data_IF_874452473677
#
_entry.id   IF_874452473677
#
_cell.length_a   1.000
_cell.length_b   1.000
_cell.length_c   1.000
_cell.angle_alpha   90.00
_cell.angle_beta   90.00
_cell.angle_gamma   90.00
#
_symmetry.space_group_name_H-M   'P 1'
#
loop_
_entity.id
_entity.type
_entity.pdbx_description
1 polymer ?
#
# COMPACT_ATOMS: atom_id res chain seq x y z
N UNK A 1 27.86 12.83 -15.19
CA UNK A 1 28.45 13.64 -15.05
C UNK A 1 27.94 14.97 -15.84
N UNK A 2 27.63 16.04 -14.84
CA UNK A 2 27.58 17.74 -15.83
C UNK A 2 28.62 18.22 -15.36
N UNK A 3 29.65 18.88 -16.23
CA UNK A 3 30.96 19.81 -16.01
C UNK A 3 30.11 21.14 -15.86
N UNK A 4 30.03 21.55 -14.81
CA UNK A 4 29.61 22.99 -14.05
C UNK A 4 30.36 23.81 -15.21
N UNK A 5 30.22 24.87 -16.20
CA UNK A 5 31.02 25.84 -17.39
C UNK A 5 31.07 26.65 -15.43
N UNK A 6 32.33 26.90 -15.11
CA UNK A 6 32.47 28.03 -14.22
C UNK A 6 32.52 29.54 -15.04
N UNK A 7 31.61 29.85 -15.72
CA UNK A 7 32.26 31.91 -15.64
C UNK A 7 32.38 32.38 -14.94
N UNK A 8 34.21 32.03 -15.23
CA UNK A 8 35.13 33.38 -15.39
C UNK A 8 34.61 35.00 -15.75
N UNK A 9 33.79 35.26 -14.32
CA UNK A 9 33.63 37.01 -14.63
C UNK A 9 35.16 37.54 -13.97
N UNK A 10 35.87 37.91 -15.17
CA UNK A 10 37.08 38.43 -14.92
C UNK A 10 36.13 40.21 -14.41
N UNK A 11 36.68 40.43 -13.33
CA UNK A 11 36.41 41.62 -12.75
C UNK A 11 36.75 42.30 -13.77
N UNK A 12 35.84 43.45 -14.53
CA UNK A 12 36.66 44.53 -15.29
C UNK A 12 37.59 45.26 -13.97
N UNK A 13 38.89 45.55 -14.41
CA UNK A 13 39.58 46.27 -13.68
C UNK A 13 39.01 47.39 -13.33
N UNK A 14 39.16 48.11 -12.06
CA UNK A 14 38.16 49.46 -12.17
C UNK A 14 39.76 49.98 -12.45
N UNK A 15 39.74 50.75 -14.03
CA UNK A 15 40.28 51.93 -14.34
C UNK A 15 40.58 52.90 -13.27
N UNK A 16 41.08 53.09 -12.58
CA UNK A 16 41.74 53.79 -11.72
C UNK A 16 41.49 55.66 -12.70
N UNK A 17 40.29 55.72 -13.65
CA UNK A 17 40.57 56.75 -14.54
C UNK A 17 40.57 58.17 -13.06
N UNK A 18 41.08 58.69 -12.72
CA UNK A 18 41.72 59.52 -12.75
C UNK A 18 40.45 60.84 -13.65
N UNK A 19 39.62 60.91 -13.01
CA UNK A 19 38.33 61.84 -14.38
C UNK A 19 39.38 63.77 -13.79
N UNK A 20 40.14 63.86 -15.25
CA UNK A 20 40.40 65.23 -15.62
C UNK A 20 39.17 65.83 -15.85
N UNK A 21 38.59 66.38 -14.90
CA UNK A 21 36.55 67.07 -15.00
C UNK A 21 37.49 68.63 -15.71
N UNK A 22 37.22 68.80 -17.16
CA UNK A 22 37.98 69.44 -17.84
C UNK A 22 36.74 70.58 -18.16
N UNK A 23 35.78 70.73 -16.91
CA UNK A 23 35.00 72.03 -17.11
C UNK A 23 34.76 72.28 -15.31
N UNK A 24 35.38 72.96 -15.05
CA UNK A 24 35.21 74.52 -14.26
C UNK A 24 34.40 74.63 -13.24
N UNK A 25 34.11 74.18 -12.20
CA UNK A 25 33.27 74.18 -10.91
C UNK A 25 34.46 73.95 -9.78
N UNK A 26 35.23 75.10 -9.29
CA UNK A 26 36.22 75.12 -8.27
C UNK A 26 35.05 74.41 -7.13
N UNK A 27 35.16 73.35 -6.51
CA UNK A 27 34.80 72.98 -5.00
C UNK A 27 35.99 72.85 -4.61
N UNK A 28 35.78 74.10 -4.10
CA UNK A 28 36.58 74.18 -2.91
C UNK A 28 36.81 73.26 -1.76
N UNK A 29 36.43 71.77 -2.21
CA UNK A 29 37.05 71.12 -0.80
C UNK A 29 38.64 71.04 -0.52
N UNK A 30 39.11 71.18 0.06
CA UNK A 30 40.52 70.87 0.52
C UNK A 30 40.33 69.63 0.90
N UNK A 31 39.95 68.35 0.14
CA UNK A 31 40.28 66.93 0.64
C UNK A 31 41.83 66.81 -0.26
N UNK A 32 42.76 66.77 1.02
CA UNK A 32 44.29 66.08 0.26
C UNK A 32 44.01 64.84 -0.74
N UNK A 33 44.57 64.53 -1.29
CA UNK A 33 44.72 63.27 -2.00
C UNK A 33 45.14 62.46 -1.07
N UNK A 34 45.73 62.43 0.68
CA UNK A 34 46.12 61.65 1.42
C UNK A 34 44.43 61.34 1.92
N UNK A 35 44.00 62.28 2.03
CA UNK A 35 42.18 61.85 2.64
C UNK A 35 41.28 60.71 1.70
N UNK A 36 41.87 61.11 0.47
CA UNK A 36 40.92 60.53 -0.61
C UNK A 36 41.52 58.73 -0.12
N UNK A 37 42.81 58.28 -0.22
CA UNK A 37 43.35 57.30 0.24
C UNK A 37 42.91 56.76 1.56
N UNK A 38 43.23 57.30 2.37
CA UNK A 38 42.48 57.22 3.97
C UNK A 38 40.65 56.45 3.60
N UNK A 39 39.95 57.16 3.23
CA UNK A 39 38.98 56.76 3.25
C UNK A 39 38.71 55.79 2.10
N UNK A 40 39.50 55.16 0.64
CA UNK A 40 39.43 54.12 -0.07
C UNK A 40 40.24 52.77 1.00
N UNK A 41 40.97 53.09 1.84
CA UNK A 41 41.82 51.79 2.89
C UNK A 41 40.49 51.62 3.44
N UNK A 42 39.84 52.72 4.19
CA UNK A 42 38.75 51.98 5.44
C UNK A 42 37.45 51.44 4.37
N UNK A 43 37.22 51.70 3.21
CA UNK A 43 36.34 51.12 2.46
C UNK A 43 36.93 49.57 2.14
N UNK A 44 38.14 50.02 1.87
CA UNK A 44 38.47 48.27 1.52
C UNK A 44 38.77 47.70 2.70
N UNK A 45 38.87 48.11 3.86
CA UNK A 45 38.55 47.44 5.41
C UNK A 45 37.20 47.08 5.54
N UNK A 46 36.49 47.44 5.30
CA UNK A 46 35.10 47.13 5.72
C UNK A 46 34.39 46.44 4.51
N UNK A 47 34.83 46.51 3.71
CA UNK A 47 34.60 45.10 1.93
C UNK A 47 35.44 43.93 2.66
N UNK A 48 36.32 44.42 3.34
CA UNK A 48 37.07 42.78 3.85
C UNK A 48 36.56 42.34 4.88
N UNK A 49 36.03 43.14 6.21
CA UNK A 49 35.61 42.03 6.99
C UNK A 49 33.78 41.69 6.37
N UNK A 50 33.02 42.81 5.65
CA UNK A 50 32.22 41.95 4.76
C UNK A 50 32.31 40.68 4.25
N UNK A 51 33.34 40.49 3.59
CA UNK A 51 34.02 39.42 2.78
C UNK A 51 33.92 38.09 3.79
N UNK A 52 35.24 38.03 4.56
CA UNK A 52 35.36 37.60 5.70
C UNK A 52 33.97 37.15 6.54
N UNK A 53 33.29 37.80 6.97
CA UNK A 53 31.88 37.46 7.69
C UNK A 53 30.93 36.40 6.40
N UNK A 54 31.12 36.82 5.05
CA UNK A 54 30.58 35.93 4.09
C UNK A 54 30.88 34.45 4.04
N UNK A 55 32.27 34.59 4.21
CA UNK A 55 33.14 33.39 4.03
C UNK A 55 32.67 32.27 4.85
N UNK A 56 32.87 33.13 6.12
CA UNK A 56 32.41 32.32 7.71
C UNK A 56 31.16 31.95 7.84
N UNK A 57 30.18 32.53 7.27
CA UNK A 57 28.79 32.14 6.74
C UNK A 57 28.48 31.22 6.13
N UNK A 58 29.38 30.97 4.54
CA UNK A 58 29.48 29.86 3.88
C UNK A 58 30.33 28.54 4.52
N UNK A 59 31.27 28.75 5.32
CA UNK A 59 31.97 27.81 5.70
C UNK A 59 31.28 26.76 7.05
N UNK A 60 30.31 27.20 7.41
CA UNK A 60 29.52 27.32 9.01
C UNK A 60 27.88 26.40 8.13
N UNK A 61 27.63 27.04 6.92
CA UNK A 61 26.98 26.32 5.96
C UNK A 61 27.15 25.02 5.55
N UNK A 62 28.24 24.54 4.96
CA UNK A 62 29.16 23.61 4.20
C UNK A 62 29.39 22.65 6.06
N UNK A 63 29.40 22.88 7.03
CA UNK A 63 29.71 22.32 8.29
C UNK A 63 28.47 21.74 8.51
N UNK A 64 27.34 22.64 8.00
CA UNK A 64 26.04 22.38 8.75
C UNK A 64 25.04 21.13 7.52
N UNK A 65 25.99 20.81 6.59
CA UNK A 65 25.34 19.69 5.29
C UNK A 65 25.67 18.31 6.24
N UNK A 66 24.69 17.66 6.18
CA UNK A 66 24.91 16.26 6.54
C UNK A 66 25.75 15.87 5.52
N UNK A 67 25.99 14.43 5.45
CA UNK A 67 27.18 13.95 4.90
C UNK A 67 26.59 13.00 3.77
N UNK A 68 27.44 12.78 3.07
CA UNK A 68 26.89 11.95 1.51
C UNK A 68 25.81 10.53 1.75
N UNK A 69 26.62 10.16 2.86
CA UNK A 69 26.48 8.74 3.56
C UNK A 69 24.71 8.70 4.26
N UNK A 70 25.04 9.89 4.72
CA UNK A 70 23.06 10.44 5.64
C UNK A 70 22.41 9.74 4.64
N UNK A 71 22.34 10.95 3.41
CA UNK A 71 21.66 11.06 2.16
C UNK A 71 21.38 9.84 1.22
N UNK A 72 22.66 9.10 1.18
CA UNK A 72 22.25 7.97 0.80
C UNK A 72 21.45 6.96 1.57
N UNK A 73 21.44 6.70 2.55
CA UNK A 73 20.82 5.94 3.70
C UNK A 73 19.58 6.15 3.54
N UNK A 74 19.22 7.88 3.91
CA UNK A 74 17.72 8.34 4.17
C UNK A 74 16.94 7.35 2.09
N UNK A 75 17.79 7.69 1.32
CA UNK A 75 16.73 7.61 -0.19
C UNK A 75 17.21 6.25 -0.21
N UNK A 76 17.88 5.19 0.47
CA UNK A 76 17.74 3.88 0.47
C UNK A 76 16.86 3.63 1.37
N UNK A 77 16.56 4.04 2.41
CA UNK A 77 15.23 3.77 3.58
C UNK A 77 14.16 4.16 2.55
N UNK A 78 14.11 5.35 2.14
CA UNK A 78 12.66 5.74 1.06
C UNK A 78 12.28 4.77 0.26
N UNK A 79 13.39 3.90 -0.53
CA UNK A 79 12.76 3.39 -1.37
C UNK A 79 12.44 1.91 -0.84
N UNK A 80 12.96 1.38 0.10
CA UNK A 80 12.40 0.26 1.04
C UNK A 80 11.22 0.74 1.54
N UNK A 81 10.49 1.86 2.04
CA UNK A 81 9.59 1.89 2.38
C UNK A 81 8.26 1.95 1.14
N UNK A 82 8.83 2.61 -0.19
CA UNK A 82 8.21 2.58 -1.21
C UNK A 82 7.76 1.14 -1.59
N UNK A 83 8.56 0.02 -1.73
CA UNK A 83 7.95 -1.18 -1.59
C UNK A 83 7.45 -2.06 -0.58
N UNK A 84 7.48 -1.58 0.14
CA UNK A 84 6.66 -2.32 1.13
C UNK A 84 5.44 -0.94 1.38
N UNK A 85 4.87 -0.37 1.23
CA UNK A 85 3.30 0.46 0.54
C UNK A 85 3.49 -0.09 -0.17
N UNK A 86 3.59 -0.42 -1.70
CA UNK A 86 3.46 -1.06 -2.63
C UNK A 86 2.86 -2.27 -2.40
N UNK A 87 3.57 -3.05 -1.48
CA UNK A 87 3.04 -4.48 -1.21
C UNK A 87 2.07 -4.49 -0.24
N UNK A 88 1.90 -3.77 0.83
CA UNK A 88 0.55 -3.64 0.96
C UNK A 88 -0.27 -3.32 0.70
N UNK A 89 -0.11 -1.99 -0.36
CA UNK A 89 -1.59 -1.89 -1.16
C UNK A 89 -2.08 -3.17 -1.91
N UNK A 90 -1.17 -4.04 -2.70
CA UNK A 90 -1.79 -5.21 -3.25
C UNK A 90 -2.18 -6.16 -2.40
N UNK A 91 -1.73 -6.00 -1.15
CA UNK A 91 -2.45 -6.95 -0.04
C UNK A 91 -3.90 -6.97 0.14
N UNK A 92 -4.40 -5.43 0.18
CA UNK A 92 -5.43 -5.06 0.83
C UNK A 92 -6.31 -4.88 -0.33
N UNK A 93 -6.15 -4.61 -1.70
CA UNK A 93 -6.54 -5.11 -3.06
C UNK A 93 -7.31 -6.39 -3.35
N UNK A 94 -5.88 -7.05 -3.17
CA UNK A 94 -6.73 -8.96 -2.60
C UNK A 94 -7.79 -9.25 -1.54
N UNK A 95 -7.32 -8.58 -0.18
CA UNK A 95 -8.13 -8.74 0.50
C UNK A 95 -9.51 -8.03 -0.06
N UNK A 96 -9.47 -7.32 -0.24
CA UNK A 96 -10.85 -6.65 -0.73
C UNK A 96 -11.63 -7.40 -1.58
N UNK A 97 -10.71 -8.19 -2.51
CA UNK A 97 -11.26 -8.61 -3.73
C UNK A 97 -11.78 -10.25 -3.08
N UNK A 98 -11.05 -10.91 -2.09
CA UNK A 98 -11.72 -12.15 -1.46
C UNK A 98 -12.76 -11.72 -0.64
N UNK A 99 -13.20 -10.61 -0.19
CA UNK A 99 -14.14 -10.22 0.87
C UNK A 99 -15.52 -10.23 -0.16
N UNK A 100 -15.56 -9.34 -1.08
CA UNK A 100 -16.47 -9.50 -2.30
C UNK A 100 -16.77 -11.15 -2.76
N UNK A 101 -15.49 -12.19 -2.85
CA UNK A 101 -15.95 -13.06 -3.52
C UNK A 101 -16.56 -13.63 -2.40
N UNK A 102 -16.41 -13.45 -1.36
CA UNK A 102 -17.01 -14.37 0.04
C UNK A 102 -18.35 -13.53 -0.04
N UNK A 103 -19.01 -12.31 0.38
CA UNK A 103 -19.88 -12.12 -0.09
C UNK A 103 -20.93 -12.38 -1.65
N UNK A 104 -20.40 -12.76 -2.44
CA UNK A 104 -21.41 -12.98 -3.48
C UNK A 104 -21.78 -14.67 -3.11
N UNK A 105 -20.67 -15.16 -2.33
CA UNK A 105 -20.87 -16.67 -1.98
C UNK A 105 -21.97 -16.39 -1.34
N UNK A 106 -22.09 -15.64 0.07
CA UNK A 106 -23.05 -15.57 1.43
C UNK A 106 -24.40 -15.16 0.47
N UNK A 107 -24.81 -14.27 -0.28
CA UNK A 107 -25.64 -14.05 -1.35
C UNK A 107 -27.03 -15.16 -2.01
N UNK A 108 -25.60 -16.60 -2.38
CA UNK A 108 -26.28 -17.14 -3.46
C UNK A 108 -26.67 -18.18 -2.33
N UNK A 109 -26.14 -18.23 -1.34
CA UNK A 109 -26.51 -19.61 -0.07
C UNK A 109 -27.64 -18.67 0.44
N UNK A 110 -28.17 -17.88 0.89
CA UNK A 110 -29.20 -16.84 1.05
C UNK A 110 -30.26 -16.94 0.02
N UNK A 111 -30.03 -16.96 -0.97
CA UNK A 111 -30.73 -17.28 -2.00
C UNK A 111 -31.45 -18.91 -2.11
N UNK A 112 -30.32 -19.17 -1.93
CA UNK A 112 -30.75 -20.90 -1.69
C UNK A 112 -31.82 -21.42 -0.69
N UNK A 113 -31.39 -20.68 0.27
CA UNK A 113 -32.03 -20.67 1.63
C UNK A 113 -33.53 -20.05 1.62
N UNK A 114 -33.69 -19.21 1.25
CA UNK A 114 -34.92 -18.96 0.77
C UNK A 114 -35.72 -19.21 -0.13
N UNK A 115 -35.36 -20.07 -0.85
CA UNK A 115 -36.15 -20.97 -2.02
C UNK A 115 -36.30 -22.25 -1.31
N UNK A 116 -35.58 -22.95 -0.85
CA UNK A 116 -35.97 -23.92 -0.17
C UNK A 116 -36.87 -23.54 1.12
N UNK A 117 -36.43 -23.17 2.25
CA UNK A 117 -37.34 -23.12 3.60
C UNK A 117 -38.28 -21.79 3.67
N UNK A 118 -38.52 -20.88 2.19
CA UNK A 118 -39.46 -19.61 2.37
C UNK A 118 -38.08 -18.03 3.02
N UNK A 119 -38.87 -16.97 3.16
CA UNK A 119 -38.73 -16.02 3.44
C UNK A 119 -37.68 -15.89 5.01
N UNK A 120 -38.80 -16.43 5.65
CA UNK A 120 -38.52 -16.83 6.98
C UNK A 120 -37.28 -18.11 7.61
N UNK A 121 -36.44 -18.02 6.54
CA UNK A 121 -35.70 -18.94 6.92
C UNK A 121 -34.94 -19.37 7.96
N UNK A 122 -34.71 -17.99 8.43
CA UNK A 122 -33.69 -17.76 9.49
C UNK A 122 -34.49 -17.82 11.19
N UNK A 123 -36.14 -17.58 10.94
CA UNK A 123 -37.13 -18.01 11.70
C UNK A 123 -37.74 -19.46 12.38
N UNK A 124 -37.65 -19.83 11.21
CA UNK A 124 -37.62 -21.46 11.23
C UNK A 124 -36.71 -22.57 11.48
N UNK A 125 -35.33 -21.76 11.55
CA UNK A 125 -34.61 -22.65 11.71
C UNK A 125 -33.74 -22.33 13.31
N UNK A 126 -34.43 -21.49 13.72
CA UNK A 126 -33.89 -20.96 15.00
C UNK A 126 -32.76 -20.27 15.09
N UNK A 127 -32.20 -19.89 13.67
CA UNK A 127 -30.81 -18.94 14.08
C UNK A 127 -31.04 -17.69 14.14
N UNK A 128 -30.57 -17.29 15.83
CA UNK A 128 -30.66 -16.17 16.04
C UNK A 128 -30.07 -14.91 14.99
N UNK A 129 -31.19 -13.69 14.63
CA UNK A 129 -30.26 -12.96 13.49
C UNK A 129 -29.15 -12.39 14.17
N UNK A 130 -27.99 -12.58 12.72
CA UNK A 130 -26.35 -12.56 13.12
C UNK A 130 -26.53 -11.00 13.73
N UNK A 131 -26.89 -10.36 14.75
CA UNK A 131 -26.09 -9.11 14.92
C UNK A 131 -24.63 -9.25 14.97
N UNK A 132 -24.22 -7.87 14.03
CA UNK A 132 -23.22 -7.68 13.37
C UNK A 132 -22.33 -7.99 14.75
N UNK A 133 -21.91 -8.82 15.09
CA UNK A 133 -20.74 -8.71 16.22
C UNK A 133 -19.46 -8.83 15.62
N UNK A 134 -18.98 -7.68 15.72
CA UNK A 134 -18.12 -6.88 14.88
C UNK A 134 -16.38 -7.64 15.87
N UNK A 135 -16.01 -8.87 15.75
CA UNK A 135 -15.43 -9.64 16.23
C UNK A 135 -14.93 -10.47 15.44
N UNK A 136 -13.87 -9.55 14.71
CA UNK A 136 -12.94 -10.05 14.49
C UNK A 136 -12.40 -11.58 14.01
N UNK A 137 -12.81 -12.39 13.36
CA UNK A 137 -12.06 -13.77 13.24
C UNK A 137 -11.85 -14.44 11.75
N UNK A 138 -10.29 -13.82 12.08
CA UNK A 138 -9.43 -14.90 10.73
C UNK A 138 -8.06 -14.21 11.44
N UNK A 139 -7.64 -14.94 12.10
CA UNK A 139 -5.99 -14.32 12.80
C UNK A 139 -5.71 -15.37 13.67
N UNK A 140 -6.30 -17.00 13.73
CA UNK A 140 -5.30 -17.91 14.31
C UNK A 140 -4.26 -18.43 13.70
N UNK A 141 -3.17 -17.57 13.63
CA UNK A 141 -1.67 -18.09 13.92
C UNK A 141 -1.11 -17.15 15.12
N UNK A 142 -0.38 -17.51 15.78
CA UNK A 142 0.18 -16.86 17.16
C UNK A 142 0.97 -15.53 16.83
N UNK A 143 0.57 -14.53 17.31
CA UNK A 143 2.02 -13.51 17.35
C UNK A 143 0.77 -12.07 17.92
N UNK A 144 1.18 -11.80 18.88
CA UNK A 144 1.18 -10.84 20.56
C UNK A 144 0.58 -9.31 19.61
N UNK A 145 -0.67 -9.06 20.07
CA UNK A 145 -1.34 -8.23 19.40
C UNK A 145 -0.89 -7.02 21.15
N UNK A 146 0.35 -6.53 20.68
CA UNK A 146 1.09 -5.50 21.34
C UNK A 146 0.01 -4.72 20.71
N UNK A 147 -1.01 -3.81 21.61
CA UNK A 147 -1.46 -2.72 21.54
C UNK A 147 -0.38 -1.60 21.46
N UNK A 148 -0.82 -1.02 20.52
CA UNK A 148 0.10 0.89 19.72
C UNK A 148 -1.84 0.81 19.99
N UNK A 149 -2.27 1.64 21.38
CA UNK A 149 -2.67 2.52 21.36
C UNK A 149 -1.46 3.64 20.24
N UNK A 150 -2.33 4.23 19.38
CA UNK A 150 -1.70 5.14 18.26
C UNK A 150 -1.88 6.67 18.96
N UNK A 151 -1.26 6.81 19.80
CA UNK A 151 -1.30 8.38 20.36
C UNK A 151 -1.47 9.40 19.43
N UNK A 152 -2.72 10.26 19.38
CA UNK A 152 -2.58 11.33 18.73
C UNK A 152 -2.07 12.39 19.26
N UNK A 153 -0.95 12.42 18.62
CA UNK A 153 0.07 13.88 18.95
C UNK A 153 0.42 14.51 17.77
N UNK A 154 -0.61 15.75 17.52
CA UNK A 154 0.47 17.01 17.29
C UNK A 154 0.14 17.61 15.44
N UNK A 155 -0.89 17.89 15.41
CA UNK A 155 -1.16 19.33 14.69
C UNK A 155 0.27 19.98 14.11
N UNK A 156 0.05 19.89 12.75
CA UNK A 156 0.42 21.65 11.97
C UNK A 156 -0.14 21.52 11.16
N UNK A 157 -0.91 23.34 10.88
CA UNK A 157 -2.26 23.66 10.11
C UNK A 157 -1.10 23.63 9.00
N UNK A 158 -1.94 24.45 7.67
CA UNK A 158 -1.66 24.94 6.54
C UNK A 158 -1.33 24.03 5.44
N UNK A 159 -2.02 23.98 4.27
CA UNK A 159 -2.49 25.13 3.65
C UNK A 159 -3.00 24.09 2.47
N UNK A 160 -4.26 24.87 1.75
CA UNK A 160 -4.72 25.00 0.46
C UNK A 160 -6.13 24.10 -0.06
N UNK A 161 -7.03 24.65 -0.40
CA UNK A 161 -8.64 24.14 -0.76
C UNK A 161 -8.13 23.46 -2.29
N UNK A 162 -8.98 22.05 -2.37
CA UNK A 162 -9.46 21.48 -3.70
C UNK A 162 -10.80 20.92 -2.84
N UNK A 163 -11.40 21.97 -3.10
CA UNK A 163 -13.25 21.53 -2.72
C UNK A 163 -13.45 20.86 -4.26
N UNK A 164 -13.40 19.37 -3.93
CA UNK A 164 -14.16 18.22 -4.32
C UNK A 164 -14.98 18.12 -4.29
N UNK A 165 -16.18 18.17 -4.95
CA UNK A 165 -18.01 18.49 -5.18
C UNK A 165 -18.07 16.45 -4.99
N UNK A 166 -18.87 15.78 -3.95
CA UNK A 166 -19.49 14.41 -3.94
C UNK A 166 -20.72 14.60 -4.51
N UNK A 167 -20.70 14.37 -5.50
CA UNK A 167 -22.61 14.07 -6.21
C UNK A 167 -23.33 13.10 -5.18
N UNK A 168 -24.39 13.93 -4.91
CA UNK A 168 -25.51 13.05 -4.28
C UNK A 168 -26.26 11.92 -5.23
N UNK A 169 -25.89 11.03 -4.11
CA UNK A 169 -26.88 9.98 -4.87
C UNK A 169 -28.31 10.08 -5.10
N UNK A 170 -29.54 9.75 -5.91
CA UNK A 170 -30.42 10.09 -5.81
C UNK A 170 -31.48 8.68 -5.67
N UNK A 171 -32.69 9.37 -4.96
CA UNK A 171 -33.70 8.26 -4.35
C UNK A 171 -34.29 7.18 -5.68
N UNK A 172 -34.00 6.20 -4.76
CA UNK A 172 -34.92 4.71 -5.71
C UNK A 172 -36.57 5.17 -5.37
N UNK A 173 -37.03 4.57 -6.54
CA UNK A 173 -38.62 4.42 -6.73
C UNK A 173 -39.13 3.25 -6.15
N UNK A 174 -40.26 3.40 -5.61
CA UNK A 174 -41.32 2.66 -4.70
C UNK A 174 -41.90 1.89 -5.44
N UNK A 175 -41.97 0.52 -5.99
CA UNK A 175 -42.95 -0.39 -6.93
C UNK A 175 -43.72 -0.86 -6.06
N UNK A 176 -45.20 -0.42 -6.27
CA UNK A 176 -46.34 -1.36 -6.42
C UNK A 176 -46.39 -2.57 -5.91
N UNK A 177 -47.44 -2.43 -4.47
CA UNK A 177 -48.45 -3.44 -3.91
C UNK A 177 -49.09 -3.95 -5.05
N UNK A 178 -49.03 -5.26 -5.76
CA UNK A 178 -50.03 -5.83 -6.26
C UNK A 178 -50.61 -6.63 -5.73
N UNK A 179 -52.15 -6.34 -5.19
CA UNK A 179 -53.32 -7.35 -4.53
C UNK A 179 -53.53 -7.92 -5.87
N UNK A 180 -53.07 -9.80 -5.98
CA UNK A 180 -54.52 -10.10 -6.11
C UNK A 180 -55.10 -11.15 -4.96
N UNK A 181 -56.26 -11.84 -5.17
CA UNK A 181 -57.42 -11.95 -4.29
C UNK A 181 -57.49 -13.47 -5.06
N UNK A 182 -57.27 -14.74 -4.64
CA UNK A 182 -58.50 -15.80 -5.38
C UNK A 182 -58.16 -17.08 -4.37
N UNK A 183 -59.35 -16.66 -3.60
CA UNK A 183 -60.16 -18.07 -3.05
C UNK A 183 -60.30 -19.18 -4.02
N UNK A 184 -60.17 -20.15 -3.45
CA UNK A 184 -60.66 -21.97 -4.32
C UNK A 184 -60.84 -22.95 -3.43
N UNK A 185 -61.60 -23.10 -2.62
CA UNK A 185 -61.98 -24.38 -2.30
C UNK A 185 -61.70 -25.28 -1.58
N UNK A 186 -61.59 -25.76 -0.61
CA UNK A 186 -61.73 -27.14 0.40
C UNK A 186 -62.87 -27.92 -0.52
N UNK A 187 -61.53 -29.20 -1.03
CA UNK A 187 -62.94 -30.68 -1.25
C UNK A 187 -62.36 -32.05 -0.32
N UNK A 188 -63.39 -32.60 0.14
CA UNK A 188 -63.26 -33.48 1.05
C UNK A 188 -62.60 -35.20 0.47
N UNK A 189 -62.27 -35.46 1.34
CA UNK A 189 -62.24 -37.40 1.75
C UNK A 189 -63.11 -38.13 0.47
N UNK A 190 -61.46 -38.69 0.15
CA UNK A 190 -62.13 -40.36 -0.75
C UNK A 190 -61.07 -41.58 -0.03
N UNK A 191 -61.76 -41.87 0.84
CA UNK A 191 -61.50 -43.45 0.98
C UNK A 191 -61.43 -43.92 -0.07
N UNK A 192 -59.87 -45.29 -0.66
CA UNK A 192 -59.53 -45.93 -1.09
C UNK A 192 -59.01 -47.29 -0.40
N UNK A 193 -60.28 -48.18 -0.38
CA UNK A 193 -59.42 -49.85 -0.17
C UNK A 193 -59.35 -50.35 -1.21
N UNK A 194 -58.01 -50.70 -1.97
CA UNK A 194 -57.50 -51.76 -2.86
C UNK A 194 -56.20 -52.30 -1.93
N UNK A 195 -56.49 -52.46 -1.08
CA UNK A 195 -55.34 -53.71 -0.83
C UNK A 195 -55.54 -54.83 -1.40
N UNK A 196 -53.97 -55.38 -2.17
CA UNK A 196 -53.47 -56.94 -2.13
C UNK A 196 -53.49 -56.97 -3.97
N UNK A 197 -52.60 -56.12 -4.38
CA UNK A 197 -52.14 -56.24 -5.25
C UNK A 197 -50.82 -55.29 -5.76
N UNK A 198 -49.88 -54.75 -5.31
CA UNK A 198 -49.25 -53.59 -4.98
C UNK A 198 -47.59 -54.14 -4.62
N UNK A 199 -47.67 -55.06 -4.30
CA UNK A 199 -46.35 -56.01 -3.58
C UNK A 199 -45.44 -56.10 -4.21
N UNK A 200 -45.43 -56.22 -5.71
CA UNK A 200 -43.93 -56.64 -6.08
C UNK A 200 -44.12 -55.76 -7.13
N UNK A 201 -43.88 -54.25 -7.64
CA UNK A 201 -43.95 -53.36 -8.59
C UNK A 201 -43.11 -52.18 -7.17
N UNK A 202 -43.39 -52.04 -5.97
CA UNK A 202 -43.08 -51.78 -5.17
C UNK A 202 -41.36 -52.07 -4.62
N UNK A 203 -40.79 -52.95 -5.20
CA UNK A 203 -39.39 -53.64 -4.91
C UNK A 203 -38.29 -53.40 -5.93
N UNK A 204 -39.36 -52.82 -7.13
CA UNK A 204 -38.48 -52.89 -8.24
C UNK A 204 -38.03 -51.32 -8.13
N UNK A 205 -38.65 -50.37 -7.66
CA UNK A 205 -38.75 -48.65 -7.70
C UNK A 205 -37.97 -48.30 -6.34
N UNK A 206 -38.04 -49.54 -5.33
CA UNK A 206 -37.23 -49.06 -4.30
C UNK A 206 -35.43 -49.77 -4.86
N UNK A 207 -35.02 -50.60 -5.49
CA UNK A 207 -33.99 -51.37 -6.19
C UNK A 207 -32.85 -49.70 -7.36
N UNK A 208 -33.56 -49.43 -7.90
CA UNK A 208 -33.72 -48.37 -8.80
C UNK A 208 -32.88 -47.33 -8.25
N UNK A 209 -33.37 -46.51 -6.84
CA UNK A 209 -33.13 -45.72 -6.22
C UNK A 209 -31.87 -45.78 -5.27
N UNK A 210 -31.51 -47.18 -5.31
CA UNK A 210 -30.48 -47.90 -4.35
C UNK A 210 -29.25 -47.79 -5.37
N UNK A 211 -29.54 -47.86 -6.71
CA UNK A 211 -28.68 -48.10 -7.72
C UNK A 211 -27.83 -47.15 -8.23
N UNK A 212 -29.13 -45.46 -8.12
CA UNK A 212 -28.85 -44.32 -8.32
C UNK A 212 -28.04 -43.62 -7.11
N UNK A 213 -28.41 -44.12 -5.83
CA UNK A 213 -27.16 -43.67 -4.43
C UNK A 213 -26.25 -43.86 -4.66
N UNK A 214 -26.16 -45.17 -5.10
CA UNK A 214 -24.45 -45.40 -5.27
C UNK A 214 -23.73 -45.04 -5.73
N UNK A 215 -24.18 -45.03 -7.78
CA UNK A 215 -23.59 -44.24 -8.83
C UNK A 215 -23.33 -42.70 -8.10
N UNK A 216 -24.33 -41.91 -7.22
CA UNK A 216 -23.65 -40.60 -6.84
C UNK A 216 -22.70 -40.79 -5.49
N UNK A 217 -22.82 -41.81 -4.97
CA UNK A 217 -21.91 -42.10 -4.05
C UNK A 217 -19.99 -42.24 -4.31
N UNK A 218 -20.37 -43.01 -5.99
CA UNK A 218 -18.94 -43.02 -6.23
C UNK A 218 -18.69 -42.16 -7.36
N UNK A 219 -19.59 -40.98 -7.94
CA UNK A 219 -19.96 -39.83 -8.42
C UNK A 219 -18.56 -38.53 -7.44
N UNK A 220 -19.32 -39.06 -6.23
CA UNK A 220 -18.48 -38.06 -5.41
C UNK A 220 -17.00 -38.51 -4.70
N UNK A 221 -17.07 -39.63 -4.49
CA UNK A 221 -15.57 -40.40 -4.31
C UNK A 221 -14.63 -39.77 -5.55
N UNK A 222 -15.11 -40.21 -6.81
CA UNK A 222 -14.29 -39.42 -7.67
C UNK A 222 -14.15 -37.87 -7.74
N UNK A 223 -14.77 -37.19 -7.38
CA UNK A 223 -14.78 -35.95 -7.87
C UNK A 223 -13.74 -35.71 -6.26
N UNK A 224 -13.45 -36.23 -5.08
CA UNK A 224 -12.85 -35.89 -3.70
C UNK A 224 -11.37 -36.34 -4.39
N UNK A 225 -11.59 -37.60 -4.66
CA UNK A 225 -10.01 -37.80 -5.48
C UNK A 225 -9.59 -36.85 -6.56
N UNK A 226 -10.11 -36.31 -7.05
CA UNK A 226 -9.29 -35.62 -8.27
C UNK A 226 -9.18 -34.08 -7.36
N UNK A 227 -10.26 -33.61 -6.67
CA UNK A 227 -9.41 -32.62 -5.31
C UNK A 227 -8.33 -33.20 -4.84
N UNK A 228 -8.17 -34.02 -4.18
CA UNK A 228 -6.92 -34.86 -3.84
C UNK A 228 -5.66 -34.50 -4.56
N UNK A 229 -5.75 -35.00 -5.65
CA UNK A 229 -4.64 -34.44 -6.76
C UNK A 229 -4.11 -33.46 -7.05
N UNK A 230 -5.34 -32.52 -7.22
CA UNK A 230 -4.97 -31.46 -7.24
C UNK A 230 -4.40 -30.60 -6.05
N UNK A 231 -5.00 -30.82 -4.97
CA UNK A 231 -4.49 -30.42 -3.86
C UNK A 231 -2.36 -31.07 -3.71
N UNK A 232 -2.66 -31.99 -3.60
CA UNK A 232 -0.93 -32.71 -3.98
C UNK A 232 -0.02 -31.71 -4.87
N UNK A 233 -0.88 -31.85 -6.04
CA UNK A 233 -0.21 -31.06 -7.50
C UNK A 233 0.41 -29.22 -6.85
N UNK A 234 -0.42 -29.12 -5.89
CA UNK A 234 -0.18 -27.32 -5.82
C UNK A 234 0.93 -27.90 -4.71
N UNK A 235 0.41 -28.32 -3.82
CA UNK A 235 1.71 -28.45 -2.68
C UNK A 235 3.20 -28.92 -3.50
N UNK A 236 3.30 -29.77 -4.37
CA UNK A 236 4.40 -30.14 -4.96
C UNK A 236 4.84 -28.52 -5.99
N UNK A 237 4.20 -28.13 -6.52
CA UNK A 237 4.62 -26.69 -7.11
C UNK A 237 5.30 -25.76 -5.79
N UNK A 238 4.21 -25.40 -4.48
CA UNK A 238 4.96 -24.84 -3.57
C UNK A 238 6.28 -24.77 -3.08
N UNK A 239 6.40 -26.52 -2.79
CA UNK A 239 7.67 -26.95 -2.55
C UNK A 239 8.94 -26.40 -3.19
N UNK A 240 8.27 -26.79 -4.81
CA UNK A 240 9.35 -26.67 -5.56
C UNK A 240 10.00 -24.87 -5.50
N UNK A 241 8.90 -24.22 -5.69
CA UNK A 241 8.89 -22.84 -5.50
C UNK A 241 9.76 -22.44 -4.10
N UNK A 242 9.54 -23.07 -2.88
CA UNK A 242 10.43 -22.70 -1.58
C UNK A 242 11.77 -22.54 -1.88
N UNK A 243 12.09 -24.27 -2.33
CA UNK A 243 13.96 -24.97 -2.40
C UNK A 243 14.32 -23.75 -3.52
N UNK A 244 13.81 -23.08 -4.55
CA UNK A 244 14.25 -22.06 -4.93
C UNK A 244 14.51 -20.65 -4.71
N UNK A 245 13.51 -20.56 -3.55
CA UNK A 245 13.36 -19.13 -3.39
C UNK A 245 14.65 -19.47 -2.09
N UNK A 246 14.89 -20.54 -1.51
CA UNK A 246 15.82 -20.62 -0.60
C UNK A 246 17.27 -20.82 -1.04
N UNK A 247 17.15 -21.47 -2.12
CA UNK A 247 18.59 -20.96 -2.90
C UNK A 247 18.96 -19.89 -3.17
N UNK A 248 17.95 -18.51 -3.41
CA UNK A 248 18.37 -17.35 -4.03
C UNK A 248 18.70 -16.98 -2.39
N UNK A 249 18.36 -16.55 -1.38
CA UNK A 249 18.25 -16.29 -0.10
C UNK A 249 20.06 -16.80 -0.14
N UNK A 250 19.79 -18.27 -0.14
CA UNK A 250 21.48 -18.78 0.55
C UNK A 250 22.57 -18.14 -0.38
N UNK A 251 22.12 -17.73 -1.87
CA UNK A 251 23.29 -16.90 -2.63
C UNK A 251 23.51 -15.61 -1.99
N UNK A 252 21.88 -14.90 -1.89
CA UNK A 252 22.37 -13.70 -1.57
C UNK A 252 23.16 -13.61 -0.15
N UNK A 253 23.25 -14.27 0.25
CA UNK A 253 23.70 -14.01 1.70
C UNK A 253 25.26 -14.54 1.69
N UNK A 254 25.58 -15.46 0.60
CA UNK A 254 26.95 -15.51 0.26
C UNK A 254 27.86 -14.68 -0.55
N UNK A 255 26.66 -13.79 -1.35
CA UNK A 255 27.10 -12.85 -1.35
C UNK A 255 27.44 -11.50 -0.93
N UNK A 256 26.58 -11.13 0.36
CA UNK A 256 26.95 -10.08 1.01
C UNK A 256 27.81 -10.48 2.21
N UNK A 257 27.95 -11.51 2.27
CA UNK A 257 29.11 -12.20 3.30
C UNK A 257 30.76 -12.27 2.68
N UNK A 258 30.65 -11.82 1.00
CA UNK A 258 31.94 -11.60 0.71
C UNK A 258 32.13 -10.36 0.03
N UNK A 259 31.04 -9.64 0.15
CA UNK A 259 30.99 -8.14 -0.06
C UNK A 259 31.76 -7.83 1.35
N UNK A 260 31.21 -8.11 2.82
CA UNK A 260 31.57 -7.41 4.02
C UNK A 260 33.08 -7.76 4.27
N UNK A 261 33.40 -8.92 3.29
CA UNK A 261 34.81 -9.77 3.94
C UNK A 261 35.51 -8.58 2.96
N UNK A 262 35.47 -8.09 1.49
CA UNK A 262 36.48 -7.16 1.14
C UNK A 262 36.20 -5.76 1.16
N UNK A 263 34.93 -5.38 2.01
CA UNK A 263 34.90 -4.12 2.79
C UNK A 263 36.13 -3.89 3.90
N UNK A 264 36.01 -5.09 5.13
CA UNK A 264 36.52 -5.25 6.26
C UNK A 264 38.39 -5.43 5.45
N UNK A 265 38.44 -6.48 4.47
CA UNK A 265 39.98 -6.12 3.48
C UNK A 265 40.70 -4.85 3.38
N UNK A 266 39.53 -4.29 2.71
CA UNK A 266 39.62 -2.80 2.09
C UNK A 266 39.77 -1.51 2.89
N UNK A 267 39.60 -1.48 3.95
CA UNK A 267 39.69 -1.41 5.60
C UNK A 267 40.55 -1.40 6.11
N UNK A 268 41.33 -2.36 6.18
CA UNK A 268 42.31 -3.04 6.86
C UNK A 268 43.88 -2.57 5.90
N UNK A 269 44.01 -2.42 4.55
CA UNK A 269 44.69 -2.21 3.43
C UNK A 269 45.12 -1.01 3.74
N UNK A 270 44.25 0.14 4.33
CA UNK A 270 44.91 1.53 4.65
C UNK A 270 44.12 2.40 3.23
N UNK A 271 43.11 1.33 2.25
CA UNK A 271 42.61 2.04 0.92
C UNK A 271 41.65 3.22 1.86
N UNK A 272 41.40 4.12 2.65
CA UNK A 272 40.62 4.96 3.11
C UNK A 272 39.78 5.71 1.25
N UNK A 273 38.39 5.03 2.00
CA UNK A 273 37.66 6.09 0.65
C UNK A 273 38.18 7.26 1.09
N UNK A 274 38.41 7.99 0.25
CA UNK A 274 38.77 9.46 0.68
C UNK A 274 37.17 9.94 -0.53
#
# INVERSE_FOLDING_TARGET
MRRVQSVRTYAARPSLALAADDLGVLREGDETNEDVLRRQLLEKDRECDRLQMSIQALQDQLLQRPSLEVVQKVQKDYKDLELLLQGTQRENEKCMADMERMKTREKMLERELTRLAGDNWQANLEIPPATMSLRTSSGIHGGLNLMHQRSNTISSPLSHMTRSYSPSSSPRPSSSSGFRPTSGSPTPYQQNSTSQAQSEQQQQDNAENQAEKEAQRQAALAQIEQVRMLILGMDKKLDMREEKLSKMVDRAESESKKFEATLVEAKTAGVGLV
#
